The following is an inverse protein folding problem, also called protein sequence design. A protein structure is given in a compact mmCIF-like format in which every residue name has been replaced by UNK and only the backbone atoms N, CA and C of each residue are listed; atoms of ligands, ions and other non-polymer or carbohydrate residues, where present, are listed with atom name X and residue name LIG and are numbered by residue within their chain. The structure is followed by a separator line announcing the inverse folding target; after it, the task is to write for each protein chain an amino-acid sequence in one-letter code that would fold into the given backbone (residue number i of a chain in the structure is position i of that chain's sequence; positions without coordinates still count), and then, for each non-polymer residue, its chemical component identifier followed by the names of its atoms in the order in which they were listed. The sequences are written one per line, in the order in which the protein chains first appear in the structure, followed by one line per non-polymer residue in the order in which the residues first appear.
data_IF_935925412495
#
_entry.id   IF_935925412495
#
_cell.length_a   1.000
_cell.length_b   1.000
_cell.length_c   1.000
_cell.angle_alpha   90.00
_cell.angle_beta   90.00
_cell.angle_gamma   90.00
#
_symmetry.space_group_name_H-M   'P 1'
#
loop_
_entity.id
_entity.type
_entity.pdbx_description
1 polymer ?
#
# COMPACT_ATOMS: atom_id res chain seq x y z
N UNK A 1 -1.70 12.42 -9.27
CA UNK A 1 -1.83 13.17 -8.38
C UNK A 1 -3.41 14.44 -8.67
N UNK A 2 -3.29 14.64 -9.87
CA UNK A 2 -4.07 15.64 -10.28
C UNK A 2 -5.53 15.91 -9.74
N UNK A 3 -6.38 14.85 -9.55
CA UNK A 3 -7.63 15.31 -8.49
C UNK A 3 -7.57 15.35 -7.65
N UNK A 4 -6.72 14.69 -6.69
CA UNK A 4 -5.90 15.94 -5.08
C UNK A 4 -6.04 17.45 -5.23
N UNK A 5 -4.77 17.54 -6.69
CA UNK A 5 -4.30 18.56 -6.54
C UNK A 5 -5.28 20.11 -7.22
N UNK A 6 -6.05 19.63 -8.38
CA UNK A 6 -6.68 20.12 -9.09
C UNK A 6 -8.11 20.08 -9.10
N UNK A 7 -8.98 19.48 -8.01
CA UNK A 7 -10.35 19.06 -7.96
C UNK A 7 -10.33 19.15 -6.94
N UNK A 8 -9.70 18.29 -5.45
CA UNK A 8 -10.51 18.24 -4.11
C UNK A 8 -9.16 17.75 -3.63
N UNK A 9 -8.67 18.83 -2.95
CA UNK A 9 -7.61 18.75 -1.78
C UNK A 9 -7.98 18.04 -0.71
N UNK A 10 -9.39 17.71 -0.03
CA UNK A 10 -9.83 16.82 1.04
C UNK A 10 -9.42 15.14 1.02
N UNK A 11 -9.25 14.83 -0.76
CA UNK A 11 -8.87 13.10 -0.99
C UNK A 11 -7.31 12.74 -0.25
N UNK A 12 -7.60 12.00 0.93
CA UNK A 12 -6.34 11.51 1.26
C UNK A 12 -6.01 9.76 0.68
N UNK A 13 -4.87 9.65 0.55
CA UNK A 13 -4.29 8.41 0.10
C UNK A 13 -2.53 8.45 0.59
N UNK A 14 -2.22 7.15 0.57
CA UNK A 14 -0.85 6.78 0.78
C UNK A 14 -0.46 7.08 -0.32
N UNK A 15 1.17 7.36 -0.44
CA UNK A 15 2.29 7.17 -1.67
C UNK A 15 3.35 7.59 -1.09
N UNK A 16 4.42 6.92 -1.48
CA UNK A 16 6.17 7.29 -1.22
C UNK A 16 6.86 7.15 -2.65
N UNK A 17 7.46 6.14 -3.13
CA UNK A 17 8.15 5.50 -4.31
C UNK A 17 7.40 5.91 -5.71
N UNK A 18 6.41 5.78 -5.68
CA UNK A 18 5.62 5.93 -6.92
C UNK A 18 6.25 4.43 -8.08
N UNK A 19 7.14 3.57 -7.81
CA UNK A 19 7.39 2.66 -8.67
C UNK A 19 7.35 1.34 -7.99
N UNK A 20 6.35 1.22 -7.42
CA UNK A 20 5.96 -0.17 -6.84
C UNK A 20 6.52 -0.91 -5.66
N UNK A 21 7.74 -0.40 -5.02
CA UNK A 21 8.83 -0.92 -4.31
C UNK A 21 8.06 -0.61 -2.84
N UNK A 22 7.90 0.74 -2.60
CA UNK A 22 7.46 0.92 -1.22
C UNK A 22 5.79 -0.24 -0.52
N UNK A 23 5.10 -0.01 -1.16
CA UNK A 23 3.79 -1.12 -1.08
C UNK A 23 2.76 -0.04 -0.42
N UNK A 24 3.41 1.22 0.04
CA UNK A 24 2.42 2.65 0.09
C UNK A 24 1.02 2.13 -0.06
N UNK A 25 1.07 2.46 -1.57
CA UNK A 25 -0.39 2.79 -2.24
C UNK A 25 -1.26 1.51 -2.52
N UNK A 26 -1.45 0.60 -2.00
CA UNK A 26 -1.75 -0.79 -2.21
C UNK A 26 -3.39 0.01 -1.59
N UNK A 27 -4.26 -0.33 -3.01
CA UNK A 27 -5.51 -0.01 -2.92
C UNK A 27 -6.40 -0.98 -3.57
N UNK A 28 -7.91 -0.91 -3.81
CA UNK A 28 -8.38 -1.64 -4.89
C UNK A 28 -9.33 -0.90 -6.23
N UNK A 29 -8.73 -1.71 -7.02
CA UNK A 29 -8.83 -0.71 -8.61
C UNK A 29 -10.03 -1.73 -9.12
N UNK A 30 -10.80 -1.21 -9.63
CA UNK A 30 -12.08 -2.55 -10.16
C UNK A 30 -12.55 -3.75 -9.45
N UNK A 31 -12.06 -3.71 -8.08
CA UNK A 31 -12.21 -4.78 -7.57
C UNK A 31 -11.14 -5.79 -6.98
N UNK A 32 -10.25 -5.98 -7.35
CA UNK A 32 -9.03 -6.08 -7.33
C UNK A 32 -7.80 -5.64 -6.63
N UNK A 33 -7.30 -5.94 -6.11
CA UNK A 33 -5.96 -5.08 -5.08
C UNK A 33 -5.03 -4.88 -5.75
N UNK A 34 -4.50 -3.64 -6.07
CA UNK A 34 -3.27 -3.50 -6.98
C UNK A 34 -2.61 -2.30 -6.22
N UNK A 35 -1.27 -2.27 -6.81
CA UNK A 35 -0.50 -0.74 -5.82
C UNK A 35 -1.03 -0.08 -7.47
N UNK A 36 -1.53 1.67 -6.64
CA UNK A 36 -2.06 2.47 -7.79
C UNK A 36 -1.04 3.10 -8.66
N UNK A 37 0.61 3.17 -8.43
CA UNK A 37 1.50 3.35 -8.94
C UNK A 37 1.67 2.30 -10.06
N UNK A 38 1.62 1.24 -10.39
CA UNK A 38 2.01 0.07 -11.26
C UNK A 38 1.00 -0.21 -12.30
N UNK A 39 -0.38 0.17 -11.81
CA UNK A 39 -1.87 0.42 -12.19
C UNK A 39 -1.59 1.09 -13.67
N UNK A 40 -1.61 1.04 -14.63
CA UNK A 40 -1.66 1.73 -15.81
C UNK A 40 -2.83 1.81 -16.58
N UNK A 41 -3.56 3.40 -16.61
CA UNK A 41 -4.74 3.88 -16.74
C UNK A 41 -5.08 2.88 -18.12
N UNK A 42 -4.20 2.56 -19.03
CA UNK A 42 -4.56 2.19 -20.36
C UNK A 42 -5.05 0.41 -20.30
N UNK A 43 -4.22 -0.25 -19.35
CA UNK A 43 -4.93 -1.60 -19.05
C UNK A 43 -5.74 -2.09 -18.06
N UNK A 44 -6.31 -0.94 -17.69
CA UNK A 44 -7.77 -0.79 -16.60
C UNK A 44 -8.80 -0.18 -17.23
N UNK A 45 -8.48 0.49 -18.21
CA UNK A 45 -9.71 1.43 -18.78
C UNK A 45 -9.81 0.93 -20.22
N UNK A 46 -10.86 0.68 -20.31
CA UNK A 46 -11.58 -0.59 -21.45
C UNK A 46 -12.59 0.01 -21.78
N UNK A 47 -12.62 0.75 -23.35
CA UNK A 47 -13.81 0.86 -24.78
C UNK A 47 -13.90 2.58 -23.84
N UNK A 48 -14.97 3.21 -24.65
CA UNK A 48 -15.10 5.04 -24.93
C UNK A 48 -15.51 5.71 -23.51
N UNK A 49 -15.97 4.86 -22.35
CA UNK A 49 -16.76 5.34 -21.15
C UNK A 49 -16.19 4.43 -20.34
N UNK A 50 -15.15 5.00 -19.66
CA UNK A 50 -14.37 4.09 -18.96
C UNK A 50 -14.59 4.85 -17.18
N UNK A 51 -15.66 3.96 -16.70
CA UNK A 51 -15.58 4.10 -14.87
C UNK A 51 -14.59 3.65 -14.49
N UNK A 52 -13.83 4.02 -13.63
CA UNK A 52 -12.34 3.52 -12.84
C UNK A 52 -12.85 3.41 -11.15
N UNK A 53 -13.43 2.16 -10.50
CA UNK A 53 -13.85 2.50 -9.09
C UNK A 53 -11.83 2.12 -8.41
N UNK A 54 -12.60 3.24 -7.49
CA UNK A 54 -11.31 2.46 -6.28
C UNK A 54 -11.70 2.89 -4.92
N UNK A 55 -11.58 1.94 -4.24
CA UNK A 55 -11.86 1.40 -2.78
C UNK A 55 -10.47 1.20 -1.74
N UNK A 56 -10.60 1.53 -0.45
CA UNK A 56 -9.28 1.16 0.88
C UNK A 56 -9.53 -0.15 0.05
N UNK A 57 -8.54 -1.16 0.87
CA UNK A 57 -7.90 -2.51 0.96
C UNK A 57 -9.37 -2.71 2.21
N UNK A 58 -9.97 -4.02 1.61
CA UNK A 58 -10.48 -4.55 2.40
C UNK A 58 -9.81 -5.55 3.48
N UNK A 59 -10.63 -5.72 4.74
CA UNK A 59 -10.01 -5.98 5.84
C UNK A 59 -9.26 -5.35 6.90
N UNK A 60 -9.14 -3.96 6.88
CA UNK A 60 -8.14 -3.30 7.20
C UNK A 60 -9.55 -1.92 7.77
N UNK A 61 -9.20 -1.13 9.14
CA UNK A 61 -10.53 -0.21 9.48
C UNK A 61 -9.86 0.85 8.43
N UNK A 62 -10.79 1.61 8.01
CA UNK A 62 -10.66 3.23 6.86
C UNK A 62 -10.23 3.94 7.98
N UNK A 63 -9.62 4.57 7.76
CA UNK A 63 -9.16 5.90 9.01
C UNK A 63 -9.90 7.10 8.12
N UNK A 64 -9.67 7.22 6.52
CA UNK A 64 -9.72 8.83 5.77
C UNK A 64 -9.70 8.21 4.41
N UNK A 65 -10.80 8.15 3.65
CA UNK A 65 -11.07 7.94 2.07
C UNK A 65 -10.14 6.77 1.81
N UNK A 66 -9.02 6.31 1.35
CA UNK A 66 -8.15 5.67 0.73
C UNK A 66 -7.75 5.21 1.84
N UNK A 67 -7.08 5.94 2.89
CA UNK A 67 -5.73 5.24 4.06
C UNK A 67 -6.90 4.26 4.91
N UNK A 68 -6.31 3.35 5.08
CA UNK A 68 -6.61 2.11 6.06
C UNK A 68 -5.14 2.27 7.01
N UNK A 69 -5.72 1.71 8.01
CA UNK A 69 -5.49 1.41 9.55
C UNK A 69 -4.19 0.00 9.22
N UNK A 70 -3.07 0.36 9.43
CA UNK A 70 -1.68 -0.56 8.90
C UNK A 70 -1.63 -1.38 10.33
N UNK A 71 -1.46 -0.83 11.39
CA UNK A 71 -1.21 -1.48 12.82
C UNK A 71 -1.98 -2.99 13.15
N UNK A 72 -2.84 -3.40 12.91
CA UNK A 72 -3.46 -4.93 13.10
C UNK A 72 -2.48 -5.58 11.98
N UNK A 73 -2.04 -5.36 10.92
CA UNK A 73 -1.23 -6.12 10.23
C UNK A 73 0.87 -6.08 10.08
N UNK A 74 0.61 -4.92 11.15
CA UNK A 74 2.01 -5.01 11.02
C UNK A 74 2.05 -5.72 12.26
N UNK A 75 1.34 -5.89 13.47
CA UNK A 75 1.63 -6.37 14.77
C UNK A 75 1.46 -7.77 14.52
N UNK A 76 0.67 -8.49 13.45
CA UNK A 76 0.68 -9.96 12.66
C UNK A 76 2.34 -9.69 12.47
N UNK A 77 2.51 -9.43 11.32
CA UNK A 77 4.19 -9.56 11.07
C UNK A 77 5.26 -9.24 12.05
N UNK A 78 5.04 -8.71 13.24
CA UNK A 78 5.93 -8.89 14.31
C UNK A 78 6.03 -10.38 15.39
N UNK A 79 4.81 -10.82 15.49
CA UNK A 79 4.82 -11.96 16.12
C UNK A 79 5.14 -12.85 15.68
N UNK A 80 5.59 -13.17 14.16
CA UNK A 80 6.51 -14.19 13.73
C UNK A 80 7.43 -13.79 13.80
N UNK A 81 8.13 -13.05 14.36
CA UNK A 81 9.74 -12.74 14.85
C UNK A 81 9.94 -12.70 13.29
N UNK A 82 10.11 -11.66 12.43
CA UNK A 82 10.60 -11.62 11.23
C UNK A 82 12.14 -11.32 10.85
N UNK A 83 13.02 -11.96 11.97
CA UNK A 83 14.27 -11.64 11.74
C UNK A 83 15.30 -12.55 12.28
N UNK A 84 16.35 -12.91 12.09
CA UNK A 84 17.37 -13.75 12.09
C UNK A 84 17.23 -13.67 14.04
N UNK A 85 17.27 -15.15 14.52
CA UNK A 85 17.39 -15.47 15.86
C UNK A 85 18.50 -16.60 15.97
N UNK A 86 19.51 -16.15 16.55
CA UNK A 86 20.30 -16.65 17.00
C UNK A 86 20.83 -17.28 18.32
N UNK A 87 21.21 -18.26 18.44
CA UNK A 87 21.13 -19.16 19.73
C UNK A 87 22.91 -19.16 20.25
N UNK A 88 23.53 -18.60 19.67
CA UNK A 88 24.67 -18.08 20.41
C UNK A 88 25.18 -16.51 20.83
N UNK A 89 26.01 -16.62 21.72
CA UNK A 89 26.45 -15.10 22.27
C UNK A 89 26.65 -14.13 21.15
N UNK A 90 26.51 -12.75 21.41
CA UNK A 90 26.81 -11.76 21.00
C UNK A 90 28.19 -11.95 20.51
N UNK A 91 28.44 -12.12 19.08
CA UNK A 91 30.59 -11.62 18.93
C UNK A 91 30.72 -10.32 19.60
N UNK A 92 31.89 -10.71 19.84
CA UNK A 92 32.55 -9.35 20.06
C UNK A 92 33.11 -8.28 18.56
N UNK A 93 32.72 -9.11 17.49
CA UNK A 93 32.83 -7.99 16.39
C UNK A 93 31.63 -8.96 15.43
N UNK A 94 31.03 -7.89 13.97
CA UNK A 94 29.94 -8.47 13.69
C UNK A 94 30.64 -9.49 12.64
N UNK A 95 29.47 -10.12 12.38
CA UNK A 95 29.57 -11.46 11.53
C UNK A 95 29.97 -10.75 10.27
N UNK A 96 30.25 -11.15 9.47
CA UNK A 96 31.13 -11.17 8.02
C UNK A 96 30.44 -12.02 7.14
#
# INVERSE_FOLDING_TARGET
HRVKWEIDGTLAFRRSCAHGVCGSDAMRINGVNMLACKALVKDIARGDKVRIQIEPILGLKVEKDLIVDMEPFMEHYRSVMPYFVNDEPEPERERL
#
